data_IF_464539150420
#
_entry.id   IF_464539150420
#
_cell.length_a   1.000
_cell.length_b   1.000
_cell.length_c   1.000
_cell.angle_alpha   90.00
_cell.angle_beta   90.00
_cell.angle_gamma   90.00
#
_symmetry.space_group_name_H-M   'P 1'
#
loop_
_entity.id
_entity.type
_entity.pdbx_description
1 polymer ?
#
# COMPACT_ATOMS: atom_id res chain seq x y z
N UNK A 1 -26.81 21.25 24.98
CA UNK A 1 -27.36 21.11 24.05
C UNK A 1 -28.91 20.16 23.68
N UNK A 2 -28.59 19.24 22.48
CA UNK A 2 -29.57 18.63 22.36
C UNK A 2 -31.09 18.33 23.04
N UNK A 3 -30.53 17.79 24.59
CA UNK A 3 -31.85 16.76 25.25
C UNK A 3 -32.12 18.04 26.68
N UNK A 4 -31.26 19.25 26.40
CA UNK A 4 -31.58 20.03 27.55
C UNK A 4 -31.83 21.68 27.02
N UNK A 5 -31.91 21.59 25.69
CA UNK A 5 -31.84 23.06 25.23
C UNK A 5 -31.08 24.07 25.65
N UNK A 6 -29.96 24.05 26.40
CA UNK A 6 -29.34 24.92 26.52
C UNK A 6 -27.81 25.04 25.54
N UNK A 7 -27.13 26.48 25.35
CA UNK A 7 -26.20 26.82 24.28
C UNK A 7 -25.06 25.88 24.17
N UNK A 8 -24.04 26.02 23.49
CA UNK A 8 -22.85 25.41 23.67
C UNK A 8 -22.20 25.92 24.30
N UNK A 9 -21.88 26.81 24.92
CA UNK A 9 -21.01 28.07 25.95
C UNK A 9 -21.14 27.15 27.49
N UNK A 10 -22.60 27.28 27.76
CA UNK A 10 -22.98 26.77 29.24
C UNK A 10 -23.13 25.36 29.04
N UNK A 11 -23.31 24.19 27.38
CA UNK A 11 -22.70 23.00 27.68
C UNK A 11 -21.61 22.85 27.96
N UNK A 12 -20.58 23.50 27.45
CA UNK A 12 -19.09 23.09 27.74
C UNK A 12 -18.69 23.62 28.99
N UNK A 13 -19.28 24.45 29.80
CA UNK A 13 -18.86 24.86 31.19
C UNK A 13 -19.53 23.29 32.65
N UNK A 14 -21.10 22.99 32.05
CA UNK A 14 -21.50 21.99 32.60
C UNK A 14 -20.61 20.89 32.74
N UNK A 15 -20.06 20.51 31.30
CA UNK A 15 -19.04 19.49 31.12
C UNK A 15 -18.09 19.27 31.78
N UNK A 16 -17.29 20.53 31.47
CA UNK A 16 -16.26 21.11 32.54
C UNK A 16 -16.07 20.80 33.89
N UNK A 17 -17.34 21.61 34.84
CA UNK A 17 -17.88 21.31 36.20
C UNK A 17 -17.75 19.68 36.59
N UNK A 18 -18.27 18.96 35.04
CA UNK A 18 -18.40 17.64 36.12
C UNK A 18 -17.42 16.66 35.76
N UNK A 19 -16.08 17.39 34.86
CA UNK A 19 -14.97 16.47 34.60
C UNK A 19 -13.87 17.33 36.22
N UNK A 20 -13.73 17.95 36.18
CA UNK A 20 -13.45 18.61 37.60
C UNK A 20 -13.82 17.74 38.99
N UNK A 21 -14.75 17.80 38.80
CA UNK A 21 -15.96 16.81 39.94
C UNK A 21 -15.36 15.20 40.13
N UNK A 22 -15.29 15.16 39.06
CA UNK A 22 -14.63 13.27 39.12
C UNK A 22 -13.58 13.20 38.97
N UNK A 23 -12.80 14.06 38.33
CA UNK A 23 -11.35 14.07 38.94
C UNK A 23 -10.92 14.06 40.15
N UNK A 24 -11.47 15.40 40.82
CA UNK A 24 -11.45 15.52 42.66
C UNK A 24 -11.63 14.58 43.57
N UNK A 25 -12.68 13.46 42.96
CA UNK A 25 -13.03 12.49 43.41
C UNK A 25 -12.30 11.30 43.43
N UNK A 26 -11.55 10.99 42.44
CA UNK A 26 -10.37 10.00 41.53
C UNK A 26 -9.29 10.43 42.68
N UNK A 27 -9.01 11.25 42.58
CA UNK A 27 -8.15 12.24 43.35
C UNK A 27 -7.58 11.45 45.28
N UNK A 28 -9.00 11.75 45.55
CA UNK A 28 -9.37 11.71 46.73
C UNK A 28 -9.47 9.96 47.16
N UNK A 29 -10.27 9.45 46.16
CA UNK A 29 -10.49 7.55 46.31
C UNK A 29 -8.86 7.22 46.36
N UNK A 30 -7.66 7.51 45.13
CA UNK A 30 -6.53 7.05 45.01
C UNK A 30 -6.29 7.12 46.64
N UNK A 31 -5.74 8.50 47.52
CA UNK A 31 -5.14 8.89 48.32
C UNK A 31 -5.75 8.01 49.39
N UNK A 32 -7.06 7.99 49.71
CA UNK A 32 -7.97 7.03 50.88
C UNK A 32 -7.51 5.72 50.63
N UNK A 33 -7.45 5.53 49.53
CA UNK A 33 -7.15 3.54 49.07
C UNK A 33 -5.58 3.56 49.35
N UNK A 34 -4.45 4.64 49.06
CA UNK A 34 -3.27 4.73 49.53
C UNK A 34 -2.81 4.61 51.37
N UNK A 35 -3.71 5.21 51.51
CA UNK A 35 -3.75 5.44 53.28
C UNK A 35 -4.38 3.83 53.40
N UNK A 36 -5.02 3.04 53.46
CA UNK A 36 -5.78 2.12 53.99
C UNK A 36 -4.81 0.85 53.53
N UNK A 37 -3.72 1.19 52.95
CA UNK A 37 -3.29 -0.10 52.24
C UNK A 37 -2.02 0.22 52.28
N UNK A 38 -1.11 0.29 53.32
CA UNK A 38 0.17 0.88 52.65
C UNK A 38 1.41 0.18 52.21
N UNK A 39 0.96 -1.39 52.51
CA UNK A 39 1.20 -2.82 51.54
C UNK A 39 1.20 -2.48 49.70
N UNK A 40 0.36 -1.77 49.33
CA UNK A 40 0.54 -2.20 47.92
C UNK A 40 1.46 -1.90 47.10
N UNK A 41 1.75 -2.96 46.52
CA UNK A 41 2.32 -3.54 45.31
C UNK A 41 2.71 -2.50 44.36
N UNK A 42 4.37 -1.81 44.05
CA UNK A 42 4.42 -0.70 43.04
C UNK A 42 4.04 -1.26 41.91
N UNK A 43 3.95 -2.32 41.78
CA UNK A 43 3.20 -2.55 40.35
C UNK A 43 1.77 -1.93 40.09
N UNK A 44 0.74 -2.59 41.05
CA UNK A 44 -0.72 -2.22 41.12
C UNK A 44 -0.21 -0.14 41.35
N UNK A 45 0.74 0.52 42.18
CA UNK A 45 0.09 1.83 42.29
C UNK A 45 0.45 2.45 40.99
N UNK A 46 1.59 1.91 40.34
CA UNK A 46 1.73 2.15 38.93
C UNK A 46 0.75 2.04 37.86
N UNK A 47 -0.06 1.60 37.79
CA UNK A 47 -1.27 1.21 36.86
C UNK A 47 -2.47 1.68 37.52
N UNK A 48 -2.73 2.29 38.60
CA UNK A 48 -3.29 3.14 39.60
C UNK A 48 -3.15 4.58 38.81
N UNK A 49 -1.91 5.12 38.68
CA UNK A 49 -1.77 6.76 38.66
C UNK A 49 -1.55 6.07 36.70
N UNK A 50 -1.26 5.44 35.82
CA UNK A 50 -1.46 5.29 34.42
C UNK A 50 -3.13 5.32 34.11
N UNK A 51 -3.91 4.68 35.36
CA UNK A 51 -5.00 4.71 34.66
C UNK A 51 -5.61 6.06 34.87
N UNK A 52 -5.33 7.53 35.11
CA UNK A 52 -5.99 8.34 35.75
C UNK A 52 -5.37 9.18 34.32
N UNK A 53 -4.25 8.70 34.16
CA UNK A 53 -3.74 9.74 33.11
C UNK A 53 -4.89 9.25 31.19
N UNK A 54 -5.11 7.45 31.50
CA UNK A 54 -5.66 7.10 30.33
C UNK A 54 -7.14 8.04 30.00
N UNK A 55 -8.28 8.19 31.54
CA UNK A 55 -8.92 8.58 31.35
C UNK A 55 -9.29 9.97 30.66
N UNK A 56 -8.62 11.43 31.14
CA UNK A 56 -7.80 12.21 29.76
C UNK A 56 -7.82 11.92 28.94
N UNK A 57 -6.97 11.03 28.58
CA UNK A 57 -6.64 10.79 27.12
C UNK A 57 -8.16 9.97 26.48
N UNK A 58 -8.93 9.29 26.59
CA UNK A 58 -10.59 8.53 26.52
C UNK A 58 -11.39 9.67 26.25
N UNK A 59 -11.41 10.88 27.21
CA UNK A 59 -12.02 12.05 27.07
C UNK A 59 -11.59 12.76 25.83
N UNK A 60 -10.58 13.00 25.78
CA UNK A 60 -9.99 13.65 24.45
C UNK A 60 -10.14 12.90 22.82
N UNK A 61 -10.18 11.49 23.10
CA UNK A 61 -10.30 10.88 22.03
C UNK A 61 -12.03 11.10 21.27
N UNK A 62 -12.43 11.23 23.00
CA UNK A 62 -14.29 11.04 22.21
C UNK A 62 -14.77 12.36 21.88
N UNK A 63 -13.68 13.58 22.02
CA UNK A 63 -14.23 14.85 21.43
C UNK A 63 -13.65 15.15 20.02
N UNK A 64 -12.61 13.76 19.87
CA UNK A 64 -12.15 14.15 18.31
C UNK A 64 -12.49 13.01 17.21
N UNK A 65 -13.30 11.70 18.51
CA UNK A 65 -13.37 10.51 17.05
C UNK A 65 -14.60 11.13 16.41
N UNK A 66 -14.44 10.50 15.29
CA UNK A 66 -15.56 10.83 13.90
C UNK A 66 -17.22 10.10 14.34
N UNK A 67 -17.04 8.58 14.79
CA UNK A 67 -18.59 8.46 15.51
C UNK A 67 -19.32 8.83 16.56
N UNK A 68 -18.80 9.83 17.11
CA UNK A 68 -19.54 11.06 18.03
C UNK A 68 -19.46 12.25 17.55
N UNK A 69 -19.28 12.51 16.30
CA UNK A 69 -19.17 13.89 15.48
C UNK A 69 -19.46 13.86 13.90
N UNK A 70 -20.45 12.48 13.54
CA UNK A 70 -20.61 12.42 12.36
C UNK A 70 -22.02 13.13 11.77
N UNK A 71 -22.35 14.04 12.44
CA UNK A 71 -23.52 14.88 12.20
C UNK A 71 -22.83 16.46 11.77
N UNK A 72 -21.50 16.87 12.30
CA UNK A 72 -20.39 18.19 11.16
C UNK A 72 -20.59 17.90 9.96
N UNK A 73 -20.23 16.26 9.57
CA UNK A 73 -20.19 15.95 8.13
C UNK A 73 -21.37 16.32 7.18
N UNK A 74 -22.39 16.30 8.18
CA UNK A 74 -23.81 16.38 7.72
C UNK A 74 -23.82 17.66 7.35
N UNK A 75 -23.80 18.87 8.23
CA UNK A 75 -24.03 20.13 7.80
C UNK A 75 -22.85 20.70 7.10
N UNK A 76 -22.11 20.22 6.88
CA UNK A 76 -20.80 20.88 5.73
C UNK A 76 -21.78 20.23 4.13
N UNK A 77 -22.22 19.14 4.49
CA UNK A 77 -23.01 18.71 3.23
C UNK A 77 -24.03 19.78 2.83
N UNK A 78 -24.84 19.83 4.14
CA UNK A 78 -25.90 20.97 3.52
C UNK A 78 -25.86 22.42 3.47
N UNK A 79 -24.63 22.84 4.01
CA UNK A 79 -24.50 24.33 3.16
C UNK A 79 -23.42 24.20 2.14
N UNK A 80 -22.78 22.98 1.80
CA UNK A 80 -22.27 23.49 0.79
C UNK A 80 -23.42 22.46 -0.55
N UNK A 81 -24.56 22.57 -0.23
CA UNK A 81 -25.74 22.26 -1.18
C UNK A 81 -26.56 23.67 -1.35
N UNK A 82 -26.31 24.65 -0.79
CA UNK A 82 -27.25 25.79 -0.69
C UNK A 82 -26.96 26.73 -2.24
N UNK A 83 -27.37 27.06 -3.01
CA UNK A 83 -27.30 28.08 -4.22
C UNK A 83 -27.20 29.27 -3.81
N UNK A 84 -26.48 30.33 -4.20
CA UNK A 84 -25.41 31.76 -4.10
C UNK A 84 -26.31 33.06 -3.68
N UNK A 85 -27.92 32.38 -4.34
CA UNK A 85 -28.95 33.81 -5.04
C UNK A 85 -29.49 34.36 -3.83
N UNK A 86 -30.24 33.36 -2.49
CA UNK A 86 -30.60 34.08 -1.37
C UNK A 86 -30.35 34.67 -0.47
N UNK A 87 -29.30 35.69 -0.79
CA UNK A 87 -29.14 36.94 0.01
C UNK A 87 -29.41 37.63 -0.60
N UNK A 88 -30.73 38.30 -0.45
CA UNK A 88 -31.47 39.64 -0.26
C UNK A 88 -32.22 40.07 0.80
N UNK A 89 -32.33 40.72 2.12
CA UNK A 89 -33.38 41.05 2.89
C UNK A 89 -34.27 42.28 1.72
N UNK A 90 -35.62 42.15 1.83
CA UNK A 90 -35.91 43.38 2.67
C UNK A 90 -36.67 43.17 3.79
N UNK A 91 -36.84 44.49 4.84
CA UNK A 91 -37.60 44.43 6.38
C UNK A 91 -38.82 44.47 5.87
N UNK A 92 -39.86 44.76 7.32
CA UNK A 92 -41.15 44.99 8.16
C UNK A 92 -41.69 43.67 7.65
N UNK A 93 -43.21 43.34 8.51
CA UNK A 93 -43.15 44.24 9.98
C UNK A 93 -43.83 43.22 10.33
N UNK A 94 -44.49 43.41 12.02
CA UNK A 94 -45.30 42.64 12.46
C UNK A 94 -47.02 42.45 12.09
N UNK A 95 -47.48 41.45 12.23
CA UNK A 95 -48.58 41.10 13.66
C UNK A 95 -49.12 39.45 13.89
N UNK A 96 -49.42 39.30 14.88
CA UNK A 96 -50.48 38.52 15.32
C UNK A 96 -50.94 37.30 14.51
N UNK A 97 -50.43 35.97 15.32
CA UNK A 97 -52.19 35.17 15.78
C UNK A 97 -52.54 33.82 14.62
N UNK A 98 -52.50 32.65 16.02
CA UNK A 98 -53.55 31.72 16.39
C UNK A 98 -53.73 30.33 15.62
N UNK A 99 -54.00 29.59 16.80
CA UNK A 99 -54.36 28.12 16.45
C UNK A 99 -53.57 27.16 15.97
N UNK A 100 -53.58 25.73 16.30
CA UNK A 100 -54.33 24.89 17.20
C UNK A 100 -54.35 23.49 17.62
N UNK A 101 -54.26 22.95 18.32
CA UNK A 101 -54.47 21.33 18.70
C UNK A 101 -52.94 20.43 18.42
N UNK A 102 -52.49 19.92 19.67
CA UNK A 102 -52.90 18.96 21.11
C UNK A 102 -53.22 17.59 20.92
N UNK A 103 -52.24 16.96 21.10
CA UNK A 103 -52.87 15.34 21.34
C UNK A 103 -51.90 14.97 22.42
N UNK A 104 -52.10 14.49 23.48
CA UNK A 104 -51.21 13.78 24.51
C UNK A 104 -51.41 12.94 24.97
N UNK A 105 -50.27 12.09 25.87
CA UNK A 105 -49.74 10.64 26.34
C UNK A 105 -51.00 10.09 27.14
N UNK A 106 -50.83 8.62 27.52
CA UNK A 106 -49.73 8.20 28.43
C UNK A 106 -49.08 6.92 28.01
N UNK A 107 -48.62 6.24 28.31
CA UNK A 107 -47.88 5.72 29.86
C UNK A 107 -46.68 4.95 30.17
N UNK A 108 -46.36 5.10 31.59
CA UNK A 108 -45.02 4.34 31.64
C UNK A 108 -45.69 3.03 32.55
N UNK A 109 -44.84 1.99 32.19
CA UNK A 109 -44.82 1.26 33.30
C UNK A 109 -43.20 0.32 33.22
N UNK A 110 -42.71 0.47 33.98
CA UNK A 110 -41.87 -0.22 35.89
C UNK A 110 -41.31 -1.79 35.27
N UNK A 111 -40.28 -2.08 35.50
CA UNK A 111 -39.76 -3.28 35.68
C UNK A 111 -39.83 -4.16 37.25
N UNK A 112 -40.68 -5.07 37.01
CA UNK A 112 -40.71 -5.86 38.04
C UNK A 112 -39.86 -7.60 38.10
N UNK A 113 -39.48 -8.13 39.26
CA UNK A 113 -38.58 -9.36 39.38
C UNK A 113 -39.46 -10.54 39.56
N UNK A 114 -38.96 -11.73 38.55
CA UNK A 114 -38.62 -12.72 39.96
C UNK A 114 -39.33 -14.20 39.12
N UNK A 115 -38.38 -15.43 39.33
CA UNK A 115 -38.20 -16.55 39.29
C UNK A 115 -38.88 -17.71 38.94
N UNK A 116 -39.28 -18.44 38.11
CA UNK A 116 -40.18 -19.26 38.31
C UNK A 116 -39.59 -20.50 36.95
N UNK A 117 -39.32 -22.05 37.92
CA UNK A 117 -38.48 -23.12 37.14
C UNK A 117 -38.95 -23.84 36.25
N UNK A 118 -38.38 -24.15 35.13
CA UNK A 118 -38.32 -25.99 34.68
C UNK A 118 -39.97 -26.63 34.37
N UNK A 119 -40.52 -26.72 33.24
CA UNK A 119 -40.29 -28.12 32.96
C UNK A 119 -40.75 -28.41 31.42
N UNK A 120 -40.45 -29.36 30.86
CA UNK A 120 -39.89 -29.88 29.89
C UNK A 120 -41.30 -29.75 28.45
N UNK A 121 -40.62 -29.82 27.03
CA UNK A 121 -40.69 -30.05 25.96
C UNK A 121 -40.12 -30.58 25.21
N UNK A 122 -39.56 -31.35 24.77
CA UNK A 122 -38.14 -32.48 23.98
C UNK A 122 -38.50 -32.00 22.59
N UNK A 123 -37.65 -31.17 22.31
CA UNK A 123 -37.93 -30.71 20.75
C UNK A 123 -36.04 -31.63 20.30
N UNK A 124 -35.68 -32.45 19.44
CA UNK A 124 -34.42 -32.80 19.33
C UNK A 124 -33.16 -32.23 19.50
N UNK A 125 -32.53 -32.22 19.69
CA UNK A 125 -30.85 -32.21 19.60
C UNK A 125 -30.29 -32.72 18.50
N UNK A 126 -30.07 -31.90 17.50
CA UNK A 126 -29.05 -32.17 16.39
C UNK A 126 -27.87 -32.39 17.43
N UNK A 127 -27.46 -33.83 17.72
CA UNK A 127 -26.06 -34.12 17.82
C UNK A 127 -25.23 -34.12 16.16
N UNK A 128 -24.56 -32.80 16.23
CA UNK A 128 -23.43 -32.91 15.27
C UNK A 128 -22.24 -34.34 15.07
N UNK A 129 -22.57 -35.23 14.86
CA UNK A 129 -22.45 -36.57 14.43
C UNK A 129 -20.94 -36.49 13.77
N UNK A 130 -19.64 -36.13 14.15
CA UNK A 130 -18.13 -35.78 13.57
C UNK A 130 -17.78 -37.41 13.20
N UNK A 131 -18.39 -38.49 12.20
CA UNK A 131 -18.84 -39.35 11.62
C UNK A 131 -18.33 -38.80 9.88
N UNK A 132 -17.67 -38.01 9.64
CA UNK A 132 -17.40 -37.97 8.57
C UNK A 132 -16.32 -38.77 7.62
N UNK A 133 -16.64 -39.50 6.66
CA UNK A 133 -15.48 -40.12 5.59
C UNK A 133 -14.64 -39.08 5.02
N UNK A 134 -13.01 -38.75 5.41
CA UNK A 134 -12.59 -37.53 4.74
C UNK A 134 -12.63 -37.54 2.91
N UNK A 135 -13.62 -38.37 2.38
CA UNK A 135 -12.71 -39.00 0.70
C UNK A 135 -13.80 -38.22 -0.27
N UNK A 136 -15.08 -37.60 0.37
CA UNK A 136 -16.52 -37.69 -0.62
C UNK A 136 -16.66 -35.66 -0.66
N UNK A 137 -16.19 -35.00 0.16
CA UNK A 137 -16.61 -33.78 0.25
C UNK A 137 -15.34 -33.04 0.06
N UNK A 138 -14.08 -33.20 -0.68
CA UNK A 138 -13.25 -32.51 -0.83
C UNK A 138 -13.44 -32.00 -2.33
N UNK A 139 -14.64 -32.38 -3.03
CA UNK A 139 -14.50 -31.52 -4.33
C UNK A 139 -15.44 -30.11 -4.42
N UNK A 140 -16.80 -30.19 -3.97
CA UNK A 140 -16.81 -28.81 -3.65
C UNK A 140 -16.45 -28.22 -2.89
N UNK A 141 -16.57 -28.01 -1.57
CA UNK A 141 -15.35 -26.95 -0.85
C UNK A 141 -14.49 -26.61 -1.49
N UNK A 142 -13.32 -26.88 -1.87
CA UNK A 142 -12.24 -26.97 -2.49
C UNK A 142 -12.57 -26.34 -3.54
N UNK A 143 -13.27 -26.24 -4.95
CA UNK A 143 -13.91 -25.21 -5.99
C UNK A 143 -14.55 -23.84 -5.41
N UNK A 144 -15.59 -24.18 -4.37
CA UNK A 144 -15.81 -23.03 -3.76
C UNK A 144 -14.83 -22.38 -3.31
N UNK A 145 -13.94 -22.86 -2.16
CA UNK A 145 -12.52 -22.00 -1.82
C UNK A 145 -11.61 -21.76 -2.68
N UNK A 146 -11.75 -22.33 -3.76
CA UNK A 146 -10.73 -22.04 -5.12
C UNK A 146 -10.90 -20.56 -5.38
N UNK A 147 -12.13 -20.31 -5.72
CA UNK A 147 -12.59 -19.42 -6.40
C UNK A 147 -12.69 -18.02 -5.64
N UNK A 148 -12.78 -17.77 -4.16
CA UNK A 148 -12.43 -16.83 -3.65
C UNK A 148 -10.96 -16.50 -3.24
N UNK A 149 -10.04 -17.81 -3.40
CA UNK A 149 -8.51 -17.72 -3.41
C UNK A 149 -7.99 -16.83 -4.54
N UNK A 150 -8.58 -17.11 -5.87
CA UNK A 150 -8.40 -17.25 -7.27
C UNK A 150 -8.82 -15.62 -7.63
N UNK A 151 -10.08 -15.00 -6.95
CA UNK A 151 -10.73 -14.08 -7.16
C UNK A 151 -9.42 -12.37 -7.16
N UNK A 152 -8.45 -12.39 -6.60
CA UNK A 152 -7.86 -11.42 -6.16
C UNK A 152 -6.62 -11.48 -7.16
N UNK A 153 -6.44 -12.79 -7.42
CA UNK A 153 -5.07 -13.10 -8.59
C UNK A 153 -5.91 -12.51 -9.76
N UNK A 154 -7.06 -13.04 -10.46
CA UNK A 154 -7.53 -13.18 -11.56
C UNK A 154 -7.71 -11.75 -12.02
N UNK A 155 -8.16 -11.12 -10.78
CA UNK A 155 -8.38 -9.37 -11.05
C UNK A 155 -7.37 -8.47 -11.55
N UNK A 156 -6.12 -9.18 -10.70
CA UNK A 156 -4.70 -8.53 -11.04
C UNK A 156 -4.45 -8.61 -12.26
N UNK A 157 -4.14 -9.97 -12.86
CA UNK A 157 -4.13 -10.62 -14.51
C UNK A 157 -5.19 -10.12 -15.03
N UNK A 158 -5.94 -9.55 -14.84
CA UNK A 158 -7.01 -9.16 -15.80
C UNK A 158 -6.55 -7.54 -16.45
N UNK A 159 -5.59 -7.11 -15.25
CA UNK A 159 -5.18 -6.14 -15.79
C UNK A 159 -4.34 -5.56 -17.02
N UNK A 160 -4.22 -4.71 -18.18
CA UNK A 160 -3.28 -4.93 -19.17
C UNK A 160 -1.74 -4.65 -19.02
N UNK A 161 -0.86 -5.49 -19.29
CA UNK A 161 0.39 -5.29 -18.80
C UNK A 161 0.93 -5.05 -19.98
N UNK A 162 2.43 -4.07 -20.13
CA UNK A 162 3.30 -3.68 -20.67
C UNK A 162 4.24 -4.40 -21.70
N UNK A 163 3.90 -5.54 -21.41
CA UNK A 163 4.22 -7.09 -22.05
C UNK A 163 5.55 -7.44 -21.94
N UNK A 164 7.06 -6.38 -21.30
CA UNK A 164 8.10 -6.08 -20.91
C UNK A 164 8.47 -7.63 -20.84
N UNK A 165 7.93 -8.51 -19.71
CA UNK A 165 8.85 -9.84 -19.18
C UNK A 165 8.36 -10.35 -20.12
N UNK A 166 7.80 -10.59 -20.64
CA UNK A 166 7.33 -11.61 -22.12
C UNK A 166 8.01 -11.54 -22.97
N UNK A 167 7.97 -10.31 -23.40
CA UNK A 167 8.95 -10.00 -24.49
C UNK A 167 10.35 -10.02 -24.70
N UNK A 168 10.58 -9.84 -22.89
CA UNK A 168 12.11 -10.15 -22.74
C UNK A 168 12.81 -11.64 -22.73
N UNK A 169 11.58 -12.82 -22.48
CA UNK A 169 11.93 -13.92 -22.28
C UNK A 169 11.73 -14.44 -24.24
N UNK A 170 10.93 -13.78 -24.87
CA UNK A 170 11.15 -14.43 -25.92
C UNK A 170 12.50 -13.73 -27.14
N UNK A 171 12.94 -12.51 -26.73
CA UNK A 171 14.36 -12.01 -26.92
C UNK A 171 15.27 -12.65 -26.18
N UNK A 172 15.71 -13.43 -25.20
CA UNK A 172 16.77 -14.28 -24.81
C UNK A 172 16.45 -15.50 -25.48
N UNK A 173 15.49 -15.75 -25.55
CA UNK A 173 15.46 -17.10 -26.40
C UNK A 173 15.77 -17.38 -27.90
N UNK A 174 16.13 -16.40 -28.42
CA UNK A 174 17.13 -16.40 -29.71
C UNK A 174 18.19 -16.57 -29.21
N UNK A 175 19.18 -16.66 -28.25
CA UNK A 175 20.32 -17.51 -28.19
C UNK A 175 19.84 -18.66 -27.32
N UNK A 176 19.35 -18.56 -25.90
CA UNK A 176 19.11 -19.85 -25.30
C UNK A 176 18.27 -20.90 -25.43
N UNK A 177 17.52 -20.86 -26.87
CA UNK A 177 16.77 -22.19 -27.34
C UNK A 177 16.15 -23.06 -26.65
N UNK A 178 15.02 -22.15 -25.60
CA UNK A 178 14.35 -22.62 -23.98
C UNK A 178 13.29 -23.42 -25.08
N UNK A 179 13.48 -24.76 -24.33
CA UNK A 179 11.85 -26.12 -24.77
C UNK A 179 10.93 -25.53 -24.36
N UNK A 180 10.15 -25.18 -25.58
CA UNK A 180 8.50 -24.56 -25.50
C UNK A 180 8.08 -25.01 -24.22
N UNK A 181 8.11 -26.09 -23.94
CA UNK A 181 7.13 -26.45 -22.48
C UNK A 181 7.83 -26.10 -21.31
N UNK A 182 8.88 -25.90 -21.37
CA UNK A 182 9.74 -25.39 -20.15
C UNK A 182 9.90 -23.42 -20.21
N UNK A 183 9.68 -23.36 -21.87
CA UNK A 183 9.08 -21.63 -22.35
C UNK A 183 8.14 -21.14 -21.36
N UNK A 184 6.82 -22.26 -21.48
CA UNK A 184 5.67 -21.80 -20.90
C UNK A 184 5.53 -22.03 -19.69
N UNK A 185 6.38 -22.37 -18.81
CA UNK A 185 6.43 -22.87 -17.20
C UNK A 185 6.43 -21.46 -16.92
N UNK A 186 8.10 -21.05 -17.49
CA UNK A 186 8.74 -20.06 -16.75
C UNK A 186 7.80 -18.67 -17.35
N UNK A 187 7.23 -18.41 -18.34
CA UNK A 187 6.43 -17.16 -18.94
C UNK A 187 5.51 -17.42 -17.28
N UNK A 188 4.49 -18.54 -16.84
CA UNK A 188 3.20 -18.90 -15.91
C UNK A 188 4.08 -18.09 -14.85
N UNK A 189 5.50 -18.88 -14.24
CA UNK A 189 6.15 -18.26 -12.97
C UNK A 189 6.46 -17.20 -12.90
N UNK A 190 6.87 -16.60 -13.79
CA UNK A 190 7.61 -14.85 -13.62
C UNK A 190 6.35 -14.37 -13.35
N UNK A 191 5.08 -14.49 -14.18
CA UNK A 191 3.81 -13.64 -14.38
C UNK A 191 2.95 -13.74 -13.28
N UNK A 192 2.89 -14.93 -12.40
CA UNK A 192 2.44 -14.81 -11.20
C UNK A 192 3.71 -14.18 -10.42
N UNK A 193 5.10 -14.09 -10.00
CA UNK A 193 5.33 -13.75 -8.65
C UNK A 193 5.53 -12.42 -9.16
N UNK A 194 5.45 -11.76 -10.73
CA UNK A 194 4.84 -10.13 -10.59
C UNK A 194 3.73 -9.86 -10.24
N UNK A 195 2.72 -10.44 -10.74
CA UNK A 195 1.51 -9.80 -10.28
C UNK A 195 1.27 -10.06 -8.66
N UNK A 196 2.14 -10.93 -7.90
CA UNK A 196 1.89 -11.22 -6.42
C UNK A 196 3.06 -10.30 -5.70
N UNK A 197 3.92 -9.41 -6.37
CA UNK A 197 5.10 -9.00 -6.06
C UNK A 197 4.08 -7.53 -6.10
N UNK A 198 2.98 -7.44 -7.09
CA UNK A 198 2.19 -6.24 -7.29
C UNK A 198 1.30 -6.08 -6.09
N UNK A 199 0.86 -6.73 -5.88
CA UNK A 199 0.05 -7.09 -4.58
C UNK A 199 0.54 -6.84 -3.22
N UNK A 200 1.49 -6.86 -2.99
CA UNK A 200 2.23 -6.66 -1.89
C UNK A 200 2.53 -5.24 -1.80
N UNK A 201 3.62 -5.04 -2.84
CA UNK A 201 4.11 -3.65 -2.97
C UNK A 201 2.60 -2.59 -3.24
N UNK A 202 1.38 -2.63 -3.51
CA UNK A 202 0.39 -1.80 -3.60
C UNK A 202 -0.02 -1.80 -2.09
N UNK A 203 0.22 -2.49 -1.26
CA UNK A 203 -0.09 -2.49 0.46
C UNK A 203 0.83 -2.15 1.03
N UNK A 204 1.87 -2.34 0.66
CA UNK A 204 3.09 -2.02 1.27
C UNK A 204 3.27 -0.44 1.09
N UNK A 205 3.13 0.17 0.08
CA UNK A 205 3.34 1.27 -0.11
C UNK A 205 1.79 1.92 0.05
N UNK A 206 1.09 1.31 0.04
CA UNK A 206 -0.67 1.65 0.16
C UNK A 206 -1.10 2.79 -1.14
N UNK A 207 -0.97 2.34 -2.24
CA UNK A 207 -1.26 2.53 -3.29
C UNK A 207 -2.73 2.19 -3.41
N UNK A 208 -3.61 3.82 -3.85
CA UNK A 208 -4.86 3.17 -4.08
C UNK A 208 -5.21 2.84 -5.02
N UNK A 209 -4.43 2.92 -6.69
CA UNK A 209 -4.55 2.33 -7.88
C UNK A 209 -3.48 1.57 -8.45
N UNK A 210 -3.88 0.71 -9.47
CA UNK A 210 -2.86 0.22 -10.28
C UNK A 210 -3.20 0.24 -11.50
N UNK A 211 -2.69 0.69 -12.32
CA UNK A 211 -2.64 0.78 -13.75
C UNK A 211 -4.06 0.83 -14.72
N UNK A 212 -4.75 2.29 -13.97
CA UNK A 212 -5.57 3.40 -13.96
C UNK A 212 -7.29 2.71 -12.93
N UNK A 213 -6.77 1.51 -12.06
CA UNK A 213 -7.78 0.96 -11.84
C UNK A 213 -7.51 0.68 -10.45
N UNK A 214 -8.88 0.51 -9.52
CA UNK A 214 -8.62 0.79 -7.64
C UNK A 214 -7.34 -0.71 -7.68
N UNK A 215 -6.38 -0.57 -6.83
CA UNK A 215 -5.59 -1.57 -6.18
C UNK A 215 -6.25 -2.71 -5.56
N UNK A 216 -5.41 -3.80 -5.49
CA UNK A 216 -6.42 -5.28 -5.23
C UNK A 216 -6.95 -5.41 -3.78
N UNK A 217 -6.00 -4.46 -2.57
CA UNK A 217 -6.62 -4.15 -1.75
C UNK A 217 -7.91 -3.44 -1.38
N UNK A 218 -7.42 -2.33 -2.12
CA UNK A 218 -9.47 -1.65 -2.52
C UNK A 218 -10.59 -2.44 -2.62
N UNK A 219 -10.25 -3.59 -2.87
CA UNK A 219 -11.35 -4.28 -3.71
C UNK A 219 -12.01 -5.45 -2.71
N UNK A 220 -10.76 -6.09 -2.04
CA UNK A 220 -10.66 -7.57 -1.48
C UNK A 220 -10.48 -7.03 -0.56
N UNK A 221 -9.89 -5.87 0.11
CA UNK A 221 -9.51 -5.93 1.53
C UNK A 221 -7.93 -6.49 1.57
N UNK A 222 -7.26 -5.79 2.55
CA UNK A 222 -5.67 -6.38 2.62
C UNK A 222 -5.52 -7.65 3.28
N UNK A 223 -6.33 -8.25 3.67
CA UNK A 223 -6.32 -9.48 4.76
C UNK A 223 -6.41 -10.53 3.19
N UNK A 224 -7.00 -10.46 2.29
CA UNK A 224 -7.15 -11.09 1.40
C UNK A 224 -6.63 -11.03 0.26
N UNK A 225 -6.14 -10.07 -0.15
CA UNK A 225 -5.45 -9.65 -1.04
C UNK A 225 -3.88 -10.09 -0.52
N UNK A 226 -3.29 -10.17 0.56
CA UNK A 226 -1.88 -10.61 1.30
C UNK A 226 -2.26 -12.48 0.99
N UNK A 227 -3.32 -12.89 1.40
CA UNK A 227 -3.53 -14.16 1.21
C UNK A 227 -3.28 -14.64 -0.09
N UNK A 228 -3.90 -14.45 -0.83
CA UNK A 228 -3.97 -14.46 -2.38
C UNK A 228 -2.64 -14.25 -2.62
N UNK A 229 -1.74 -13.28 -3.01
CA UNK A 229 -0.48 -12.89 -3.34
C UNK A 229 0.18 -14.24 -2.70
N UNK A 230 0.86 -14.38 -1.38
CA UNK A 230 1.21 -15.07 -0.76
C UNK A 230 0.96 -16.89 -1.31
N UNK A 231 -0.08 -16.80 -1.68
CA UNK A 231 -0.76 -18.54 -2.40
C UNK A 231 -0.56 -18.48 -3.97
N UNK A 232 -0.13 -17.30 -4.69
CA UNK A 232 0.46 -16.93 -6.13
C UNK A 232 2.38 -17.14 -5.60
N UNK A 233 2.88 -16.87 -4.68
CA UNK A 233 4.15 -17.47 -4.76
C UNK A 233 4.34 -18.69 -4.44
N UNK A 234 3.40 -19.67 -3.39
CA UNK A 234 3.65 -20.72 -3.45
C UNK A 234 3.10 -21.46 -4.84
N UNK A 235 2.57 -20.98 -5.82
CA UNK A 235 1.57 -21.65 -6.76
C UNK A 235 3.07 -21.74 -8.13
N UNK A 236 3.96 -20.49 -7.95
CA UNK A 236 5.32 -20.31 -9.03
C UNK A 236 6.00 -21.00 -8.21
N UNK A 237 6.16 -21.48 -6.94
CA UNK A 237 7.02 -22.31 -6.27
C UNK A 237 7.18 -23.88 -6.70
N UNK A 238 5.72 -24.17 -6.83
CA UNK A 238 4.59 -25.73 -7.45
C UNK A 238 4.93 -25.54 -8.98
N UNK A 239 5.35 -24.63 -9.68
CA UNK A 239 5.18 -24.52 -11.41
C UNK A 239 6.96 -24.91 -11.98
N UNK A 240 8.03 -24.13 -10.69
CA UNK A 240 9.30 -24.55 -10.81
C UNK A 240 9.82 -26.15 -10.78
N UNK A 241 9.00 -26.64 -9.92
CA UNK A 241 9.18 -28.31 -9.95
C UNK A 241 8.52 -28.71 -10.88
N UNK A 242 8.56 -28.29 -12.19
CA UNK A 242 7.71 -29.13 -13.41
C UNK A 242 8.60 -28.66 -14.66
N UNK A 243 10.12 -27.86 -14.37
CA UNK A 243 10.59 -27.60 -14.83
C UNK A 243 11.51 -28.81 -14.91
N UNK A 244 12.89 -28.93 -16.01
CA UNK A 244 13.40 -30.42 -16.20
C UNK A 244 14.45 -30.55 -15.67
N UNK A 245 15.57 -28.98 -15.04
CA UNK A 245 16.60 -28.75 -14.52
C UNK A 245 16.16 -28.85 -12.74
N UNK A 246 16.85 -29.77 -11.95
CA UNK A 246 16.64 -29.43 -10.77
C UNK A 246 17.12 -28.18 -10.22
N UNK A 247 18.00 -27.62 -10.51
CA UNK A 247 18.79 -26.42 -9.90
C UNK A 247 17.70 -24.76 -10.17
N UNK A 248 17.03 -25.11 -11.13
CA UNK A 248 15.94 -23.79 -11.45
C UNK A 248 14.89 -23.18 -10.14
N UNK A 249 15.13 -24.53 -9.32
CA UNK A 249 14.45 -24.99 -7.88
C UNK A 249 15.49 -23.66 -6.90
N UNK A 250 16.51 -23.92 -7.01
CA UNK A 250 17.54 -23.14 -6.18
C UNK A 250 17.69 -22.08 -6.90
N UNK A 251 17.83 -21.67 -8.43
CA UNK A 251 17.90 -20.37 -8.55
C UNK A 251 16.37 -19.34 -8.30
N UNK A 252 15.32 -20.29 -8.35
CA UNK A 252 14.25 -19.95 -7.64
C UNK A 252 14.57 -19.13 -6.44
N UNK A 253 14.70 -19.84 -5.60
CA UNK A 253 14.41 -19.74 -4.05
C UNK A 253 15.61 -18.55 -3.69
N UNK A 254 17.07 -18.59 -4.26
CA UNK A 254 17.88 -17.58 -4.64
C UNK A 254 17.80 -16.20 -5.21
N UNK A 255 16.93 -16.34 -5.84
CA UNK A 255 16.22 -15.06 -6.36
C UNK A 255 15.04 -14.30 -5.55
N UNK A 256 13.70 -14.93 -4.97
CA UNK A 256 13.41 -15.17 -4.14
C UNK A 256 13.86 -14.76 -2.77
N UNK A 257 14.54 -15.09 -2.01
CA UNK A 257 15.46 -14.59 -0.64
C UNK A 257 16.01 -13.15 -1.27
N UNK A 258 16.81 -12.94 -2.52
CA UNK A 258 17.32 -11.31 -3.04
C UNK A 258 15.80 -10.19 -3.18
N UNK A 259 15.35 -10.85 -3.62
CA UNK A 259 13.76 -9.66 -3.69
C UNK A 259 12.69 -9.17 -2.74
N UNK A 260 13.01 -10.33 -1.90
CA UNK A 260 12.65 -9.71 -0.27
C UNK A 260 13.67 -8.72 0.45
N UNK A 261 15.35 -9.11 0.42
CA UNK A 261 16.29 -8.66 0.98
C UNK A 261 16.02 -6.93 -0.20
N UNK A 262 16.30 -6.79 -1.05
CA UNK A 262 16.06 -5.44 -2.19
C UNK A 262 14.36 -4.96 -1.44
N UNK A 263 13.22 -5.32 -0.91
CA UNK A 263 12.08 -5.31 -0.56
C UNK A 263 12.46 -4.39 0.90
N UNK A 264 13.40 -5.32 1.48
CA UNK A 264 13.73 -4.69 3.08
C UNK A 264 13.93 -3.61 3.06
N UNK A 265 15.08 -3.16 2.43
CA UNK A 265 15.86 -2.13 2.21
C UNK A 265 14.76 -0.78 1.84
N UNK A 266 14.08 -0.81 0.67
CA UNK A 266 13.17 0.44 0.50
C UNK A 266 12.38 0.40 1.47
N UNK A 267 11.70 -0.86 2.04
CA UNK A 267 11.01 -0.47 3.46
C UNK A 267 11.35 0.26 4.65
N UNK A 268 12.50 0.10 4.89
CA UNK A 268 13.68 0.45 5.74
C UNK A 268 13.82 1.82 5.61
N UNK A 269 14.18 2.30 4.53
CA UNK A 269 14.61 3.65 4.74
C UNK A 269 13.11 4.76 4.02
N UNK A 270 11.72 4.42 3.53
CA UNK A 270 10.82 4.97 3.66
C UNK A 270 10.00 4.75 5.43
N UNK A 271 10.32 3.97 6.22
CA UNK A 271 10.02 4.02 7.59
C UNK A 271 11.13 4.83 8.09
N UNK A 272 12.01 4.66 8.01
CA UNK A 272 13.19 5.88 9.07
C UNK A 272 12.98 6.73 8.46
N UNK A 273 12.56 7.49 7.28
CA UNK A 273 12.77 8.67 6.35
C UNK A 273 13.81 8.81 6.48
N UNK A 274 15.28 8.03 5.61
CA UNK A 274 16.50 7.96 6.14
C UNK A 274 17.00 7.85 4.46
N UNK A 275 17.12 8.77 4.08
CA UNK A 275 17.92 8.78 2.64
C UNK A 275 18.97 7.70 2.09
N UNK A 276 19.10 6.76 1.38
CA UNK A 276 20.50 5.84 1.28
C UNK A 276 21.21 7.09 0.65
N UNK A 277 22.47 6.18 0.63
CA UNK A 277 23.54 6.86 -1.01
C UNK A 277 22.65 6.11 -2.34
N UNK A 278 23.50 6.45 -3.21
CA UNK A 278 23.56 6.39 -4.83
C UNK A 278 23.84 4.38 -5.07
N UNK A 279 25.02 4.10 -3.93
CA UNK A 279 25.56 3.07 -3.82
C UNK A 279 24.44 2.15 -3.60
N UNK A 280 24.11 2.23 -2.21
CA UNK A 280 23.26 1.76 -1.40
C UNK A 280 21.49 1.47 -1.96
N UNK A 281 20.99 2.76 -2.72
CA UNK A 281 19.61 2.52 -4.09
C UNK A 281 20.27 1.68 -5.04
N UNK A 282 21.25 1.91 -5.55
CA UNK A 282 21.58 0.91 -6.83
C UNK A 282 21.65 -0.89 -6.30
N UNK A 283 21.74 -0.99 -5.05
CA UNK A 283 21.95 -2.47 -4.46
C UNK A 283 20.79 -2.89 -4.48
N UNK A 284 19.52 -2.15 -3.65
CA UNK A 284 18.47 -2.71 -2.83
C UNK A 284 17.73 -2.65 -4.70
N UNK A 285 18.13 -1.53 -6.22
CA UNK A 285 17.36 -2.05 -7.21
C UNK A 285 18.22 -3.00 -7.93
N UNK A 286 18.73 -3.41 -7.57
CA UNK A 286 19.49 -4.66 -7.74
C UNK A 286 18.76 -6.26 -7.07
N UNK A 287 18.36 -5.72 -5.98
CA UNK A 287 18.23 -6.97 -5.28
C UNK A 287 16.58 -6.83 -5.60
N UNK A 288 15.70 -5.79 -5.55
CA UNK A 288 13.81 -5.58 -5.65
C UNK A 288 13.73 -5.63 -7.02
N UNK A 289 14.50 -5.00 -8.03
CA UNK A 289 14.02 -4.93 -9.34
C UNK A 289 15.00 -5.73 -10.70
N UNK A 290 16.00 -5.95 -10.00
CA UNK A 290 17.11 -6.76 -10.60
C UNK A 290 17.38 -8.35 -10.59
N UNK A 291 16.58 -8.70 -9.12
CA UNK A 291 16.26 -9.99 -8.58
C UNK A 291 15.08 -10.55 -9.86
N UNK A 292 14.22 -9.57 -10.15
CA UNK A 292 13.30 -10.34 -10.97
C UNK A 292 13.29 -11.05 -12.44
N UNK A 293 14.73 -10.14 -12.87
CA UNK A 293 15.45 -10.39 -14.46
C UNK A 293 16.57 -11.42 -13.61
N UNK A 294 16.99 -11.14 -13.31
CA UNK A 294 18.05 -12.75 -12.69
C UNK A 294 17.80 -13.88 -12.36
N UNK A 295 15.97 -13.84 -12.22
CA UNK A 295 15.31 -15.34 -11.90
C UNK A 295 15.13 -15.50 -13.35
N UNK A 296 14.22 -14.84 -13.98
CA UNK A 296 13.77 -15.03 -15.53
C UNK A 296 15.20 -15.27 -16.36
N UNK A 297 15.94 -15.05 -16.31
CA UNK A 297 17.20 -15.52 -17.10
C UNK A 297 17.88 -16.57 -16.62
N UNK A 298 18.44 -16.77 -15.09
CA UNK A 298 18.73 -17.93 -14.82
C UNK A 298 17.96 -19.47 -14.89
N UNK A 299 16.87 -19.13 -14.99
CA UNK A 299 15.52 -19.92 -15.35
C UNK A 299 15.86 -20.69 -16.65
N UNK A 300 15.79 -19.50 -17.91
CA UNK A 300 16.00 -19.81 -19.20
C UNK A 300 17.14 -20.69 -18.84
N UNK A 301 18.87 -20.14 -18.53
CA UNK A 301 20.18 -20.72 -18.87
C UNK A 301 19.73 -21.69 -18.24
N UNK A 302 19.26 -22.52 -16.92
CA UNK A 302 18.88 -23.74 -16.23
C UNK A 302 18.17 -24.70 -17.18
N UNK A 303 17.17 -23.97 -18.16
CA UNK A 303 16.26 -24.89 -18.88
C UNK A 303 17.13 -24.87 -20.31
N UNK A 304 17.79 -24.40 -20.42
CA UNK A 304 18.62 -24.38 -21.92
C UNK A 304 19.31 -25.28 -22.83
N UNK A 305 18.99 -25.66 -23.85
CA UNK A 305 19.54 -26.55 -24.62
C UNK A 305 20.44 -25.86 -26.01
N UNK A 306 21.02 -24.66 -25.64
CA UNK A 306 22.52 -24.32 -26.17
C UNK A 306 23.59 -24.54 -25.63
N UNK A 307 24.49 -24.62 -26.69
CA UNK A 307 26.08 -25.25 -25.71
C UNK A 307 26.86 -23.94 -25.41
N UNK A 308 26.24 -22.95 -25.66
CA UNK A 308 26.65 -21.80 -25.16
C UNK A 308 26.88 -21.35 -23.70
N UNK A 309 28.03 -21.01 -23.56
CA UNK A 309 28.53 -20.55 -22.12
C UNK A 309 27.97 -19.05 -21.88
N UNK A 310 27.18 -18.60 -22.48
CA UNK A 310 27.31 -17.46 -22.48
C UNK A 310 26.29 -16.73 -21.12
N UNK A 311 27.28 -15.91 -20.34
CA UNK A 311 26.84 -15.09 -18.97
C UNK A 311 25.67 -13.69 -19.63
N UNK A 312 24.12 -13.78 -18.71
CA UNK A 312 23.64 -12.71 -19.04
C UNK A 312 23.64 -12.16 -17.83
N UNK A 313 24.46 -11.95 -16.85
CA UNK A 313 24.47 -11.52 -15.56
C UNK A 313 24.76 -9.79 -15.55
N UNK A 314 25.82 -9.70 -16.23
CA UNK A 314 26.13 -8.13 -16.43
C UNK A 314 24.65 -7.55 -16.91
N UNK A 315 24.00 -7.82 -18.51
CA UNK A 315 22.55 -7.63 -19.15
C UNK A 315 21.88 -7.61 -17.87
N UNK A 316 21.45 -8.52 -16.99
CA UNK A 316 20.16 -8.71 -15.94
C UNK A 316 20.61 -7.16 -15.31
N UNK A 317 21.67 -7.04 -14.53
CA UNK A 317 22.02 -6.20 -13.66
C UNK A 317 21.83 -4.55 -14.55
N UNK A 318 22.29 -4.78 -15.55
CA UNK A 318 22.04 -3.28 -16.44
C UNK A 318 20.56 -2.97 -16.53
N UNK A 319 20.05 -4.16 -17.15
CA UNK A 319 18.76 -3.92 -17.49
C UNK A 319 17.65 -3.32 -16.62
N UNK A 320 18.09 -4.26 -14.92
CA UNK A 320 17.37 -4.15 -14.11
C UNK A 320 17.74 -2.49 -13.50
N UNK A 321 18.85 -2.29 -13.37
CA UNK A 321 19.18 -0.75 -13.16
C UNK A 321 18.45 0.25 -14.29
N UNK A 322 18.27 0.08 -15.62
CA UNK A 322 17.97 1.22 -16.32
C UNK A 322 16.54 1.24 -16.69
N UNK A 323 15.57 -0.40 -15.96
CA UNK A 323 13.94 0.08 -15.80
C UNK A 323 13.77 0.69 -14.85
N UNK A 324 14.73 -0.09 -13.62
CA UNK A 324 14.30 1.10 -12.64
C UNK A 324 14.22 2.43 -12.35
N UNK A 325 15.58 3.42 -12.81
CA UNK A 325 15.90 3.98 -12.41
C UNK A 325 15.07 5.18 -13.62
N UNK A 326 14.64 4.33 -14.80
CA UNK A 326 13.94 5.35 -15.47
C UNK A 326 12.17 5.16 -15.35
N UNK A 327 11.69 3.93 -14.37
CA UNK A 327 10.35 4.02 -14.04
C UNK A 327 10.42 5.04 -12.76
N UNK A 328 11.18 5.56 -11.85
CA UNK A 328 11.38 6.11 -10.70
C UNK A 328 12.00 7.75 -11.34
N UNK A 329 12.20 8.21 -12.76
CA UNK A 329 12.14 9.01 -12.94
C UNK A 329 10.54 9.51 -13.86
N UNK A 330 9.58 8.77 -14.74
CA UNK A 330 8.67 8.59 -14.78
C UNK A 330 7.38 8.85 -14.22
N UNK A 331 7.58 8.74 -12.86
CA UNK A 331 6.81 8.68 -12.22
C UNK A 331 6.64 10.14 -11.35
N UNK A 332 7.65 11.02 -11.69
CA UNK A 332 7.70 12.66 -11.44
C UNK A 332 8.15 13.38 -12.67
N UNK A 333 8.05 12.83 -14.06
CA UNK A 333 7.85 13.70 -15.00
C UNK A 333 7.04 13.39 -16.28
N UNK A 334 6.09 11.92 -16.00
CA UNK A 334 4.95 11.93 -17.40
C UNK A 334 3.76 11.70 -16.87
N UNK A 335 3.15 12.50 -17.84
CA UNK A 335 1.56 12.95 -18.27
C UNK A 335 1.04 11.25 -17.65
N UNK A 336 1.41 10.37 -19.06
CA UNK A 336 0.97 9.19 -19.10
C UNK A 336 1.26 8.31 -17.49
N UNK A 337 2.38 8.34 -16.88
CA UNK A 337 2.36 8.05 -15.53
C UNK A 337 0.83 8.34 -14.73
N UNK A 338 1.29 9.69 -14.29
CA UNK A 338 0.15 10.45 -13.75
C UNK A 338 -1.14 9.26 -13.93
N UNK A 339 -1.49 9.26 -15.04
CA UNK A 339 -2.62 8.79 -15.63
C UNK A 339 -3.04 7.62 -14.98
N UNK A 340 -1.43 7.00 -15.00
CA UNK A 340 -2.10 5.51 -14.60
C UNK A 340 -1.36 4.92 -13.52
N UNK A 341 -1.03 5.92 -12.56
CA UNK A 341 -0.96 5.70 -11.15
C UNK A 341 -1.30 6.95 -10.14
N UNK A 342 -1.42 8.20 -10.33
CA UNK A 342 -1.57 9.30 -10.29
C UNK A 342 -0.46 10.40 -9.79
N UNK A 343 -0.55 11.45 -9.67
CA UNK A 343 0.15 12.62 -9.76
C UNK A 343 1.34 12.62 -8.83
N UNK A 344 2.59 11.91 -9.26
CA UNK A 344 3.87 11.71 -8.49
C UNK A 344 3.58 10.74 -7.35
N UNK A 345 2.97 9.77 -7.62
CA UNK A 345 2.58 8.70 -6.57
C UNK A 345 4.32 8.42 -5.30
N UNK A 346 5.08 8.06 -5.96
CA UNK A 346 6.38 7.60 -5.50
C UNK A 346 6.65 8.87 -4.32
N UNK A 347 5.79 10.31 -4.23
CA UNK A 347 5.99 11.24 -3.66
C UNK A 347 5.04 10.82 -2.33
N UNK A 348 3.72 10.48 -2.87
CA UNK A 348 2.78 9.75 -1.86
C UNK A 348 3.54 8.76 -0.92
N UNK A 349 4.19 8.16 -1.54
CA UNK A 349 4.69 6.92 -1.08
C UNK A 349 5.84 7.03 0.03
N UNK A 350 6.43 8.26 -0.26
CA UNK A 350 7.74 8.96 0.45
C UNK A 350 9.26 8.05 0.32
N UNK A 351 9.07 7.16 -1.01
CA UNK A 351 9.88 6.51 -1.77
C UNK A 351 11.29 7.37 -1.90
N UNK A 352 12.59 6.74 -1.56
CA UNK A 352 13.99 7.49 -1.96
C UNK A 352 13.99 7.21 -3.74
N UNK A 353 13.50 7.29 -4.51
CA UNK A 353 13.45 7.93 -5.38
C UNK A 353 15.03 8.04 -6.37
N UNK A 354 15.51 7.39 -7.43
CA UNK A 354 16.93 8.11 -7.62
C UNK A 354 16.99 9.30 -7.83
N UNK A 355 16.08 10.30 -8.27
CA UNK A 355 15.96 11.83 -8.20
C UNK A 355 16.13 12.34 -6.77
N UNK A 356 15.64 11.99 -6.02
CA UNK A 356 15.47 12.18 -4.40
C UNK A 356 16.77 12.31 -3.87
N UNK A 357 17.29 10.71 -4.22
CA UNK A 357 18.21 10.36 -3.41
C UNK A 357 19.95 11.05 -4.51
N UNK A 358 19.50 11.72 -5.51
CA UNK A 358 20.78 12.52 -5.97
C UNK A 358 20.57 13.87 -5.60
N UNK A 359 19.23 14.50 -5.59
CA UNK A 359 19.17 15.88 -4.74
C UNK A 359 19.73 16.02 -3.60
N UNK A 360 19.50 15.09 -2.16
CA UNK A 360 20.03 14.73 -0.96
C UNK A 360 21.19 14.76 -1.08
N UNK A 361 21.96 13.87 -1.57
CA UNK A 361 23.22 13.81 -1.61
C UNK A 361 23.59 15.11 -2.17
N UNK A 362 23.79 15.44 -3.37
CA UNK A 362 24.53 16.71 -3.54
C UNK A 362 23.79 18.32 -3.01
N UNK A 363 22.94 18.18 -2.41
CA UNK A 363 22.36 19.65 -2.53
C UNK A 363 21.72 19.14 -1.24
N UNK A 364 22.48 19.27 0.08
CA UNK A 364 21.89 18.88 1.61
C UNK A 364 20.92 20.11 2.32
N UNK A 365 20.81 21.35 1.55
CA UNK A 365 19.44 22.00 2.08
C UNK A 365 18.65 22.12 1.78
N UNK A 366 18.21 21.06 1.15
CA UNK A 366 16.67 20.25 0.31
C UNK A 366 16.20 19.63 1.45
N UNK A 367 17.61 18.64 2.43
CA UNK A 367 16.88 17.82 3.25
C UNK A 367 15.88 17.81 3.61
N UNK A 368 15.96 19.20 4.24
CA UNK A 368 15.02 19.91 5.74
C UNK A 368 13.63 20.07 5.18
N UNK A 369 13.51 20.07 4.02
CA UNK A 369 11.90 20.33 3.22
C UNK A 369 11.76 19.02 3.02
N UNK A 370 12.74 18.47 2.35
CA UNK A 370 11.88 17.28 1.42
C UNK A 370 11.64 15.83 2.84
N UNK A 371 12.62 15.89 3.35
CA UNK A 371 12.28 14.89 4.94
C UNK A 371 11.48 15.47 5.62
N UNK A 372 11.21 16.75 5.75
CA UNK A 372 10.39 17.51 6.42
C UNK A 372 9.38 16.94 6.07
N UNK A 373 8.32 16.92 4.88
CA UNK A 373 7.41 16.65 3.91
C UNK A 373 7.19 14.62 4.10
N UNK A 374 7.95 13.96 3.82
CA UNK A 374 8.23 12.97 4.02
C UNK A 374 7.94 12.19 5.73
N UNK A 375 8.26 13.28 6.46
CA UNK A 375 7.74 12.86 7.92
C UNK A 375 6.04 13.30 8.57
N UNK A 376 5.75 14.14 7.39
CA UNK A 376 4.66 14.42 7.50
C UNK A 376 2.97 13.88 6.84
N UNK A 377 3.93 12.66 6.34
CA UNK A 377 2.98 11.26 5.19
C UNK A 377 2.44 10.81 6.79
N UNK A 378 1.11 10.73 6.60
CA UNK A 378 0.39 10.17 7.76
C UNK A 378 0.62 8.35 7.72
N UNK A 379 0.97 7.77 8.69
CA UNK A 379 1.03 6.41 9.27
C UNK A 379 -0.03 5.96 9.26
N UNK A 380 -0.13 4.60 8.74
CA UNK A 380 -1.64 3.90 9.29
C UNK A 380 -2.07 3.63 10.22
N UNK A 381 -1.68 4.47 12.05
CA UNK A 381 -1.91 4.02 13.03
C UNK A 381 -2.46 5.78 13.33
N UNK A 382 -2.57 6.78 12.45
CA UNK A 382 -3.28 7.76 12.09
C UNK A 382 -4.34 8.04 11.48
N UNK A 383 -5.67 7.42 11.37
CA UNK A 383 -6.75 7.41 10.58
C UNK A 383 -7.21 8.69 10.07
N UNK A 384 -6.30 8.98 9.11
CA UNK A 384 -7.16 9.47 7.45
C UNK A 384 -6.04 9.44 6.64
N UNK A 385 -6.12 8.13 5.50
CA UNK A 385 -4.86 8.39 4.68
C UNK A 385 -5.73 9.31 3.46
N UNK A 386 -4.58 10.19 3.39
CA UNK A 386 -4.77 11.43 2.43
C UNK A 386 -3.10 11.30 1.57
N UNK A 387 -3.16 11.12 0.39
CA UNK A 387 -1.75 11.69 -0.42
C UNK A 387 -1.80 12.95 0.32
N UNK A 388 -0.30 12.90 -0.40
CA UNK A 388 0.30 14.46 -0.30
C UNK A 388 -0.16 15.28 -1.35
N UNK A 389 -0.37 16.95 -0.38
CA UNK A 389 -1.23 17.55 -1.24
C UNK A 389 0.11 18.13 -2.48
N UNK A 390 -0.84 18.35 -3.88
CA UNK A 390 -0.28 19.04 -5.05
C UNK A 390 0.57 19.95 -4.83
N UNK A 391 0.66 20.46 -3.64
CA UNK A 391 1.74 22.06 -3.43
C UNK A 391 2.44 21.13 -2.72
N UNK A 392 3.01 20.24 -1.94
CA UNK A 392 4.01 19.74 -1.18
C UNK A 392 4.86 18.78 -2.56
N UNK A 393 3.61 18.24 -3.58
CA UNK A 393 4.04 17.67 -4.36
C UNK A 393 5.49 18.72 -5.34
N UNK A 394 4.73 19.41 -6.05
CA UNK A 394 4.97 20.70 -6.77
C UNK A 394 6.34 21.54 -6.08
N UNK A 395 6.50 21.49 -5.05
CA UNK A 395 7.50 22.15 -4.07
C UNK A 395 8.94 21.10 -4.39
N UNK A 396 8.99 19.90 -3.72
CA UNK A 396 9.78 18.88 -3.91
C UNK A 396 10.20 18.71 -5.10
N UNK A 397 8.99 18.82 -6.31
CA UNK A 397 9.41 18.83 -8.45
C UNK A 397 10.47 20.11 -8.23
N UNK A 398 10.17 21.31 -7.30
CA UNK A 398 11.17 22.10 -7.71
C UNK A 398 12.18 22.30 -7.29
N UNK A 399 12.75 21.89 -6.18
CA UNK A 399 13.52 21.02 -5.38
C UNK A 399 14.50 20.39 -6.38
N UNK A 400 13.71 19.39 -7.24
CA UNK A 400 14.55 18.35 -7.59
C UNK A 400 15.04 18.85 -9.02
N UNK A 401 14.26 20.09 -9.94
CA UNK A 401 14.69 20.78 -11.13
C UNK A 401 15.50 22.11 -10.33
N UNK A 402 15.88 22.66 -9.19
CA UNK A 402 16.59 23.49 -8.90
C UNK A 402 17.95 23.09 -8.39
N UNK A 403 17.94 21.44 -7.56
CA UNK A 403 19.39 20.95 -7.56
C UNK A 403 19.54 20.21 -8.54
N UNK A 404 19.40 20.45 -10.36
CA UNK A 404 19.42 19.70 -11.20
C UNK A 404 19.07 17.79 -11.27
N UNK A 405 19.05 17.70 -10.62
CA UNK A 405 18.40 15.86 -9.85
C UNK A 405 17.77 15.56 -11.18
N UNK A 406 16.64 15.83 -11.26
CA UNK A 406 16.13 15.29 -12.99
C UNK A 406 17.12 15.18 -13.95
N UNK A 407 17.86 16.22 -14.48
CA UNK A 407 18.66 15.90 -15.38
C UNK A 407 20.08 15.06 -15.01
N UNK A 408 20.51 15.03 -14.30
CA UNK A 408 21.70 13.99 -13.26
C UNK A 408 20.90 12.60 -13.69
N UNK A 409 19.50 12.36 -13.41
CA UNK A 409 18.88 10.84 -13.39
C UNK A 409 18.56 10.71 -15.17
N UNK A 410 18.20 11.68 -15.67
CA UNK A 410 18.27 11.33 -17.37
C UNK A 410 19.47 11.23 -17.77
N UNK A 411 20.73 11.91 -17.34
CA UNK A 411 21.72 11.47 -18.26
C UNK A 411 22.07 9.86 -17.44
N UNK A 412 22.16 9.93 -16.38
CA UNK A 412 22.52 8.42 -15.82
C UNK A 412 21.35 7.29 -16.60
N UNK A 413 20.01 7.24 -16.71
CA UNK A 413 19.04 6.44 -17.97
C UNK A 413 19.80 6.49 -18.74
N UNK A 414 20.32 7.84 -19.81
CA UNK A 414 20.63 7.13 -20.83
C UNK A 414 22.31 6.38 -21.07
N UNK A 415 22.87 7.00 -20.07
CA UNK A 415 24.50 6.12 -19.62
C UNK A 415 24.19 4.68 -19.38
N UNK A 416 22.73 4.51 -18.42
CA UNK A 416 22.63 2.52 -18.28
C UNK A 416 22.38 2.49 -19.95
N UNK A 417 21.46 3.30 -20.59
CA UNK A 417 20.76 2.78 -21.98
C UNK A 417 21.88 1.93 -22.89
N UNK A 418 23.11 3.04 -23.03
CA UNK A 418 24.59 2.94 -23.96
C UNK A 418 25.03 1.95 -23.52
N UNK A 419 25.14 1.56 -22.34
CA UNK A 419 25.99 0.76 -21.53
C UNK A 419 24.84 -0.86 -22.02
N UNK A 420 24.11 -0.83 -22.08
CA UNK A 420 23.46 -2.10 -21.88
C UNK A 420 23.39 -2.11 -23.42
N UNK A 421 23.09 -1.68 -24.82
CA UNK A 421 23.29 -2.00 -25.87
C UNK A 421 24.92 -2.08 -26.41
N UNK A 422 26.06 -1.62 -25.81
CA UNK A 422 27.43 -2.06 -25.98
C UNK A 422 27.12 -3.34 -24.97
N UNK A 423 26.66 -4.03 -24.00
CA UNK A 423 26.45 -5.69 -24.03
C UNK A 423 26.04 -5.98 -24.91
N UNK A 424 24.46 -5.86 -25.37
CA UNK A 424 23.81 -6.27 -26.71
C UNK A 424 24.86 -6.76 -27.77
N UNK A 425 25.83 -5.72 -27.71
CA UNK A 425 27.06 -5.37 -29.17
C UNK A 425 27.82 -6.48 -28.84
N UNK A 426 27.73 -7.30 -27.27
CA UNK A 426 29.13 -8.13 -26.68
C UNK A 426 28.45 -9.49 -27.08
N UNK A 427 27.07 -9.25 -26.50
CA UNK A 427 26.45 -10.61 -26.69
C UNK A 427 26.16 -11.16 -28.09
N UNK A 428 25.63 -10.27 -28.99
CA UNK A 428 25.64 -10.82 -30.60
C UNK A 428 26.74 -11.41 -30.86
N UNK A 429 27.90 -10.67 -30.99
CA UNK A 429 29.34 -11.34 -30.86
C UNK A 429 29.62 -12.46 -30.36
N UNK A 430 29.63 -12.39 -29.46
CA UNK A 430 29.71 -14.14 -28.42
C UNK A 430 29.05 -15.25 -29.04
N UNK A 431 27.71 -15.03 -29.43
CA UNK A 431 25.92 -15.91 -29.83
C UNK A 431 26.30 -16.02 -31.52
N UNK A 432 27.19 -15.07 -32.25
CA UNK A 432 27.15 -15.35 -33.20
C UNK A 432 25.84 -15.01 -34.32
N UNK A 433 24.83 -14.31 -33.56
CA UNK A 433 23.28 -14.46 -33.87
C UNK A 433 22.83 -12.90 -33.15
N UNK A 434 22.35 -11.91 -34.36
CA UNK A 434 21.91 -10.86 -33.50
C UNK A 434 20.62 -10.90 -33.07
N UNK A 435 20.25 -10.33 -32.74
CA UNK A 435 18.81 -10.65 -31.31
C UNK A 435 17.84 -9.05 -31.65
N UNK A 436 17.04 -8.96 -32.90
CA UNK A 436 16.52 -7.88 -32.88
C UNK A 436 15.08 -7.63 -31.74
N UNK A 437 14.80 -8.62 -31.70
CA UNK A 437 13.54 -8.73 -30.34
C UNK A 437 14.10 -7.97 -29.18
N UNK A 438 15.49 -8.17 -28.81
CA UNK A 438 16.15 -7.59 -27.68
C UNK A 438 16.48 -5.97 -27.77
N UNK A 439 16.47 -5.45 -29.33
CA UNK A 439 17.14 -3.97 -29.60
C UNK A 439 15.83 -3.19 -29.90
N UNK A 440 14.86 -4.00 -30.34
CA UNK A 440 13.01 -3.46 -30.20
C UNK A 440 12.95 -3.23 -28.90
N UNK A 441 12.83 -4.24 -27.93
CA UNK A 441 12.78 -4.04 -26.47
C UNK A 441 13.31 -2.67 -25.97
N UNK A 442 14.60 -2.70 -25.74
CA UNK A 442 15.15 -1.64 -25.61
C UNK A 442 14.77 -0.22 -26.10
N UNK A 443 14.51 -0.45 -27.79
CA UNK A 443 13.87 0.78 -28.03
C UNK A 443 12.41 1.07 -27.97
N UNK A 444 11.67 0.21 -27.68
CA UNK A 444 10.51 0.71 -26.65
C UNK A 444 10.63 1.19 -24.94
N UNK A 445 11.40 1.07 -24.95
CA UNK A 445 12.08 1.32 -23.29
C UNK A 445 12.59 2.86 -23.53
N UNK A 446 13.70 3.43 -24.92
CA UNK A 446 14.16 4.51 -24.71
C UNK A 446 13.53 5.34 -24.10
N UNK A 447 13.88 6.36 -23.36
CA UNK A 447 13.20 8.01 -23.34
C UNK A 447 13.28 9.14 -24.80
N UNK A 448 12.06 9.11 -24.44
CA UNK A 448 12.44 10.28 -26.13
C UNK A 448 12.79 11.29 -25.14
N UNK A 449 13.73 11.76 -26.35
CA UNK A 449 14.39 13.34 -26.19
C UNK A 449 13.71 14.29 -25.88
N UNK A 450 13.47 15.21 -25.15
CA UNK A 450 12.45 16.46 -25.61
C UNK A 450 12.63 17.12 -26.75
N UNK A 451 11.84 17.01 -27.90
CA UNK A 451 11.88 17.33 -29.07
C UNK A 451 11.84 18.62 -28.68
N UNK A 452 12.72 19.64 -29.03
CA UNK A 452 12.56 21.02 -29.14
C UNK A 452 11.61 21.91 -29.48
N UNK A 453 10.63 22.22 -28.66
CA UNK A 453 9.54 23.35 -28.89
C UNK A 453 9.45 23.84 -30.20
N UNK A 454 9.49 23.63 -30.90
CA UNK A 454 9.48 24.61 -32.56
C UNK A 454 8.15 26.08 -32.20
N UNK A 455 8.73 26.84 -31.37
CA UNK A 455 8.47 28.10 -31.56
C UNK A 455 6.50 28.39 -30.03
#
# INVERSE_FOLDING_TARGET
MRTRSISAEEARQIVSGKILHYEDEYIERKSKFFQQNPSTSVSLRRWIEVAGIIIGGNHYWCTRCPRHHSWKARIDMELSSLDPIFLRQPARSSDDSDSGSAASPPSSVTISTEETAIEAACGERETFNVSREPHLMKDEWYKASEKVLKSPCDYISSMPSKGVRDSLIDAINCWLQVPLHSRHIIKELIQKLHDASLILDDIEDNSPTRRGKPAVHMIFGHSQAINSANFMFVSAVQSARRLTNVGALDVLLEELENLYLGQSLDLLWKFQVKCPTRQEYLNMVDNKTGGMFRLLVGLMQAESQAKTNVSLDRFSVLFGRFFQVRDDYLNLTSSSYTDQKGFCEDLDEGKFSFPIVCCLQDNPEYCSHILGLFRQRPTGLTGSHQPMCAESKLHILECLRESGALEVTLRFVNDLEAQLLTEIDSLERVNGEQNPIMRLLVQSLSLEEPTPSLH
#
